data_IF_157656886561
#
_entry.id   IF_157656886561
#
_cell.length_a   1.000
_cell.length_b   1.000
_cell.length_c   1.000
_cell.angle_alpha   90.00
_cell.angle_beta   90.00
_cell.angle_gamma   90.00
#
_symmetry.space_group_name_H-M   'P 1'
#
loop_
_entity.id
_entity.type
_entity.pdbx_description
1 polymer ?
#
# COMPACT_ATOMS: atom_id res chain seq x y z
N UNK A 1 -34.10 16.54 31.58
CA UNK A 1 -33.61 14.90 30.70
C UNK A 1 -32.72 15.24 29.18
N UNK A 2 -34.17 15.51 28.01
CA UNK A 2 -34.29 15.74 26.57
C UNK A 2 -32.81 17.15 26.14
N UNK A 3 -33.03 17.91 26.82
CA UNK A 3 -31.82 19.10 26.72
C UNK A 3 -30.58 18.50 26.83
N UNK A 4 -30.18 17.83 28.13
CA UNK A 4 -28.74 17.56 28.63
C UNK A 4 -28.73 16.58 27.39
N UNK A 5 -29.02 15.66 27.20
CA UNK A 5 -29.16 14.67 25.37
C UNK A 5 -28.95 15.66 24.26
N UNK A 6 -29.59 16.71 24.39
CA UNK A 6 -29.17 17.47 22.99
C UNK A 6 -28.07 18.17 23.43
N UNK A 7 -27.98 18.60 24.17
CA UNK A 7 -25.91 19.24 24.57
C UNK A 7 -25.24 18.32 24.27
N UNK A 8 -25.26 17.22 24.88
CA UNK A 8 -24.29 16.11 24.87
C UNK A 8 -23.83 16.21 22.86
N UNK A 9 -24.72 15.82 22.46
CA UNK A 9 -24.83 15.34 20.71
C UNK A 9 -24.64 16.75 19.82
N UNK A 10 -24.40 17.72 20.55
CA UNK A 10 -23.60 18.99 20.04
C UNK A 10 -22.58 19.14 20.63
N UNK A 11 -21.54 18.51 21.47
CA UNK A 11 -20.49 18.35 21.95
C UNK A 11 -20.08 17.57 21.26
N UNK A 12 -20.12 16.56 21.04
CA UNK A 12 -19.73 15.20 19.78
C UNK A 12 -19.10 15.96 18.49
N UNK A 13 -20.13 16.24 18.04
CA UNK A 13 -19.94 16.92 16.56
C UNK A 13 -19.02 17.75 16.59
N UNK A 14 -18.43 18.59 17.54
CA UNK A 14 -17.28 19.84 16.84
C UNK A 14 -15.72 18.97 17.44
N UNK A 15 -15.62 17.71 17.74
CA UNK A 15 -14.61 16.70 17.59
C UNK A 15 -13.91 15.84 16.51
N UNK A 16 -14.33 16.96 15.03
CA UNK A 16 -13.79 16.33 14.07
C UNK A 16 -12.40 16.21 13.51
N UNK A 17 -11.78 15.29 14.25
CA UNK A 17 -10.33 15.29 13.87
C UNK A 17 -9.94 14.90 12.60
N UNK A 18 -9.92 15.94 11.71
CA UNK A 18 -9.43 15.94 10.76
C UNK A 18 -7.33 15.48 10.80
N UNK A 19 -7.49 13.98 10.19
CA UNK A 19 -6.45 13.43 10.15
C UNK A 19 -5.05 13.74 8.90
N UNK A 20 -4.34 14.80 9.41
CA UNK A 20 -2.94 15.53 8.76
C UNK A 20 -2.57 14.19 8.00
N UNK A 21 -2.67 13.91 6.76
CA UNK A 21 -2.66 13.33 5.59
C UNK A 21 -0.96 12.77 5.79
N UNK A 22 0.18 11.99 6.71
CA UNK A 22 1.52 12.37 6.87
C UNK A 22 2.17 12.13 5.40
N UNK A 23 1.60 11.16 4.40
CA UNK A 23 1.87 11.07 3.67
C UNK A 23 1.38 11.15 2.16
N UNK A 24 1.30 11.51 0.63
CA UNK A 24 1.04 11.30 -0.29
C UNK A 24 0.71 9.40 -0.62
N UNK A 25 -0.10 9.57 -1.95
CA UNK A 25 -0.36 8.04 -2.29
C UNK A 25 -0.57 8.22 -3.69
N UNK A 26 0.07 6.97 -4.41
CA UNK A 26 0.07 7.51 -5.71
C UNK A 26 0.27 5.75 -6.50
N UNK A 27 -0.86 5.38 -7.10
CA UNK A 27 -1.08 4.03 -7.93
C UNK A 27 -0.20 4.03 -9.24
N UNK A 28 0.58 3.44 -9.50
CA UNK A 28 1.55 3.25 -10.69
C UNK A 28 1.57 2.23 -10.97
N UNK A 29 1.51 1.93 -12.84
CA UNK A 29 1.77 1.41 -13.45
C UNK A 29 3.18 1.21 -13.88
N UNK A 30 3.92 0.08 -13.90
CA UNK A 30 5.08 -0.12 -14.57
C UNK A 30 5.36 -0.78 -15.60
N UNK A 31 5.24 -1.94 -15.63
CA UNK A 31 4.76 -2.67 -17.19
C UNK A 31 3.19 -3.53 -16.96
N UNK A 32 2.98 -4.50 -17.98
CA UNK A 32 2.00 -4.99 -18.43
C UNK A 32 1.59 -5.98 -17.27
N UNK A 33 2.68 -6.13 -16.18
CA UNK A 33 2.97 -7.24 -15.00
C UNK A 33 3.05 -6.48 -13.94
N UNK A 34 3.53 -5.65 -14.01
CA UNK A 34 3.71 -4.93 -12.42
C UNK A 34 2.67 -3.63 -12.04
N UNK A 35 1.89 -3.67 -11.21
CA UNK A 35 1.47 -2.03 -10.55
C UNK A 35 1.78 -1.93 -9.14
N UNK A 36 2.07 -0.70 -9.03
CA UNK A 36 2.82 -0.78 -7.19
C UNK A 36 1.98 0.53 -6.49
N UNK A 37 2.15 0.99 -5.48
CA UNK A 37 1.99 2.01 -4.76
C UNK A 37 2.91 2.45 -4.16
N UNK A 38 2.83 4.08 -4.76
CA UNK A 38 3.89 4.80 -4.60
C UNK A 38 3.31 5.63 -2.94
N UNK A 39 4.08 5.55 -1.99
CA UNK A 39 4.08 6.69 -0.87
C UNK A 39 4.79 7.54 -0.68
N UNK A 40 4.90 8.98 -0.76
CA UNK A 40 5.78 9.93 -0.31
C UNK A 40 5.88 10.87 0.88
N UNK A 41 6.42 11.02 1.91
CA UNK A 41 6.05 12.07 2.88
C UNK A 41 5.55 13.40 2.45
N UNK A 42 4.68 13.95 2.66
CA UNK A 42 4.37 14.99 2.68
C UNK A 42 4.88 16.23 3.10
N UNK A 43 5.87 16.63 4.07
CA UNK A 43 6.80 17.47 4.82
C UNK A 43 7.99 17.96 4.12
N UNK A 44 8.82 17.05 2.94
CA UNK A 44 9.81 17.54 3.08
C UNK A 44 10.28 16.52 1.36
N UNK A 45 10.89 17.01 0.49
CA UNK A 45 12.10 16.08 -0.54
C UNK A 45 12.47 14.47 0.47
N UNK A 46 12.67 13.47 0.07
CA UNK A 46 13.09 12.41 0.52
C UNK A 46 14.40 12.24 -0.41
N UNK A 47 15.71 11.51 0.09
CA UNK A 47 16.75 11.07 -0.87
C UNK A 47 16.75 9.65 -0.68
N UNK A 48 15.48 8.64 -0.16
CA UNK A 48 15.27 7.71 0.41
C UNK A 48 13.97 6.99 -0.36
N UNK A 49 14.25 5.54 -1.23
CA UNK A 49 13.03 4.88 -1.68
C UNK A 49 13.47 3.49 -1.02
N UNK A 50 12.30 2.95 -0.24
CA UNK A 50 12.57 1.90 -0.09
C UNK A 50 11.33 0.88 -1.14
N UNK A 51 11.75 0.09 -1.92
CA UNK A 51 11.37 -1.01 -2.23
C UNK A 51 10.67 -2.23 -1.49
N UNK A 52 9.31 -2.50 -1.49
CA UNK A 52 8.91 -3.88 -0.63
C UNK A 52 8.07 -4.70 -1.56
N UNK A 53 8.88 -5.89 -1.65
CA UNK A 53 8.81 -7.24 -2.56
C UNK A 53 7.86 -8.16 -1.36
N UNK A 54 6.47 -8.34 -1.87
CA UNK A 54 5.94 -9.52 -1.21
C UNK A 54 6.71 -10.89 -0.93
N UNK A 55 6.66 -11.44 -0.29
CA UNK A 55 6.93 -13.17 -0.23
C UNK A 55 6.47 -14.14 -0.95
N UNK A 56 6.30 -15.35 -0.53
CA UNK A 56 5.90 -16.25 -1.21
C UNK A 56 4.56 -16.75 -1.51
N UNK A 57 4.47 -17.29 -2.52
CA UNK A 57 2.35 -17.44 -2.51
C UNK A 57 2.36 -16.09 -3.55
N UNK A 58 0.71 -16.24 -3.80
CA UNK A 58 0.41 -15.47 -4.59
C UNK A 58 -0.59 -14.17 -3.34
N UNK A 59 0.71 -13.52 -2.74
CA UNK A 59 1.01 -12.15 -2.19
C UNK A 59 0.40 -10.86 -2.53
N UNK A 60 -0.23 -10.02 -2.55
CA UNK A 60 -0.82 -8.79 -2.90
C UNK A 60 0.92 -7.96 -2.37
N UNK A 61 0.43 -6.60 -2.91
CA UNK A 61 1.55 -5.47 -2.35
C UNK A 61 1.14 -5.18 -1.14
N UNK A 62 0.28 -5.55 -0.17
CA UNK A 62 0.11 -5.11 1.09
C UNK A 62 0.15 -5.78 2.08
N UNK A 63 0.35 -7.18 1.42
CA UNK A 63 1.42 -8.61 2.07
C UNK A 63 -0.86 -9.25 2.35
N UNK A 64 -1.26 -9.43 1.88
CA UNK A 64 -2.67 -10.37 1.72
C UNK A 64 -3.05 -11.49 1.19
N UNK A 65 -3.40 -12.44 1.41
CA UNK A 65 -3.69 -13.29 0.60
C UNK A 65 -5.08 -13.41 0.10
N UNK A 66 -5.61 -14.58 -0.53
CA UNK A 66 -7.31 -14.82 -0.69
C UNK A 66 -7.85 -14.93 0.86
N UNK A 67 -7.62 -15.77 1.78
CA UNK A 67 -7.80 -16.07 3.08
C UNK A 67 -7.21 -15.76 4.35
N UNK A 68 -6.19 -14.70 3.84
CA UNK A 68 -5.63 -13.97 5.36
C UNK A 68 -5.20 -12.18 4.64
N UNK A 69 -5.64 -11.40 5.37
CA UNK A 69 -5.64 -9.98 5.37
C UNK A 69 -4.88 -9.87 7.06
N UNK A 70 -3.60 -9.48 6.56
CA UNK A 70 -2.65 -8.71 7.68
C UNK A 70 -2.69 -7.59 7.54
N UNK A 71 -2.28 -7.17 6.04
CA UNK A 71 -1.86 -5.44 5.65
C UNK A 71 -0.33 -5.28 6.17
N UNK A 72 0.32 -6.77 6.12
CA UNK A 72 1.48 -6.00 7.37
C UNK A 72 2.51 -5.19 6.31
N UNK A 73 2.88 -4.98 5.42
CA UNK A 73 3.77 -4.60 4.19
C UNK A 73 2.99 -2.58 3.91
N UNK A 74 2.02 -3.13 4.31
CA UNK A 74 1.00 -1.74 3.77
C UNK A 74 1.39 -1.22 5.19
N UNK A 75 1.67 -1.23 6.23
CA UNK A 75 1.64 -0.47 7.84
C UNK A 75 3.34 -0.49 7.82
N UNK A 76 4.05 -1.62 7.32
CA UNK A 76 5.34 -1.36 7.37
C UNK A 76 5.42 0.43 6.32
N UNK A 77 5.04 0.44 5.33
CA UNK A 77 5.49 1.09 4.59
C UNK A 77 4.78 2.41 4.79
N UNK A 78 3.66 2.36 5.43
CA UNK A 78 3.16 3.69 5.97
C UNK A 78 4.37 4.29 7.62
N UNK A 79 4.73 2.94 8.25
CA UNK A 79 5.24 3.68 9.35
C UNK A 79 6.79 4.30 8.44
N UNK A 80 7.02 3.51 7.53
CA UNK A 80 8.69 3.90 7.12
C UNK A 80 8.42 5.33 6.53
N UNK A 81 7.45 5.67 5.50
CA UNK A 81 6.78 6.74 4.80
C UNK A 81 6.93 8.02 5.40
N UNK A 82 6.09 7.55 6.84
CA UNK A 82 5.98 8.61 8.52
C UNK A 82 7.61 9.38 8.76
N UNK A 83 8.14 8.22 8.63
CA UNK A 83 9.36 8.10 8.98
C UNK A 83 10.75 8.78 8.29
N UNK A 84 10.09 9.56 7.10
CA UNK A 84 10.73 10.52 5.86
C UNK A 84 11.17 9.64 4.42
N UNK A 85 11.09 8.03 4.49
CA UNK A 85 11.23 7.26 3.58
C UNK A 85 10.39 6.72 2.44
N UNK A 86 10.44 7.54 1.62
CA UNK A 86 9.37 7.19 -0.04
C UNK A 86 9.51 5.74 0.11
N UNK A 87 8.41 4.48 -0.06
CA UNK A 87 7.91 3.80 -0.18
C UNK A 87 7.21 3.01 -1.27
N UNK A 88 7.62 1.95 -2.31
CA UNK A 88 7.40 2.10 -3.34
C UNK A 88 7.24 0.05 -3.36
N UNK A 89 5.57 -0.21 -2.87
CA UNK A 89 5.30 -1.81 -3.28
C UNK A 89 4.62 -2.31 -4.22
N UNK A 90 4.54 -3.30 -4.73
CA UNK A 90 4.32 -3.64 -6.08
C UNK A 90 3.62 -5.12 -6.04
N UNK A 91 2.61 -5.41 -6.70
CA UNK A 91 1.99 -6.68 -7.20
C UNK A 91 2.86 -7.93 -7.45
N UNK A 92 3.15 -9.14 -6.98
CA UNK A 92 3.39 -9.97 -7.58
C UNK A 92 3.11 -10.21 -9.08
N UNK A 93 3.93 -10.50 -10.26
CA UNK A 93 2.80 -10.53 -11.32
C UNK A 93 1.83 -11.96 -11.38
N UNK A 94 2.03 -12.36 -10.43
CA UNK A 94 0.74 -13.60 -10.56
C UNK A 94 -0.86 -13.16 -10.17
N UNK A 95 -0.33 -11.94 -9.01
CA UNK A 95 -1.44 -11.48 -8.48
C UNK A 95 -2.26 -10.41 -9.38
N UNK A 96 -1.70 -9.79 -10.18
CA UNK A 96 -2.18 -8.98 -11.51
C UNK A 96 -2.63 -9.85 -12.80
N UNK A 97 -1.88 -10.76 -13.05
CA UNK A 97 -2.30 -11.73 -13.77
C UNK A 97 -3.38 -12.97 -13.43
N UNK A 98 -4.12 -13.08 -11.94
CA UNK A 98 -5.31 -13.49 -11.53
C UNK A 98 -6.48 -12.34 -11.64
N UNK A 99 -6.01 -11.17 -11.55
CA UNK A 99 -6.65 -10.18 -11.39
C UNK A 99 -7.17 -10.11 -12.76
N UNK A 100 -6.54 -10.26 -13.99
CA UNK A 100 -6.64 -10.14 -14.89
C UNK A 100 -7.08 -11.05 -15.98
N UNK A 101 -7.58 -12.29 -15.16
CA UNK A 101 -8.53 -13.41 -15.19
C UNK A 101 -7.61 -14.22 -16.19
N UNK A 102 -6.00 -14.04 -16.29
CA UNK A 102 -5.38 -14.70 -17.33
C UNK A 102 -3.73 -15.34 -16.36
N UNK A 103 -3.82 -16.01 -15.24
CA UNK A 103 -2.93 -16.39 -14.82
C UNK A 103 -2.12 -17.44 -15.41
N UNK A 104 -0.46 -17.13 -15.50
CA UNK A 104 0.27 -18.04 -16.24
C UNK A 104 0.68 -18.78 -14.77
N UNK A 105 0.89 -20.09 -14.97
CA UNK A 105 1.34 -21.28 -14.41
C UNK A 105 2.87 -21.63 -14.29
N UNK A 106 3.34 -20.78 -15.03
CA UNK A 106 4.88 -21.53 -15.88
C UNK A 106 5.63 -19.98 -15.65
N UNK A 107 5.42 -19.29 -13.93
CA UNK A 107 6.24 -18.77 -13.81
C UNK A 107 7.61 -18.93 -13.00
N UNK A 108 8.60 -18.26 -13.47
CA UNK A 108 9.88 -19.03 -12.81
C UNK A 108 10.48 -17.86 -11.79
N UNK A 109 11.85 -18.04 -11.19
CA UNK A 109 12.12 -17.11 -10.59
C UNK A 109 12.65 -16.10 -11.19
N UNK A 110 13.10 -15.86 -11.98
CA UNK A 110 14.21 -15.00 -12.68
C UNK A 110 12.90 -14.32 -13.55
N UNK A 111 11.85 -14.63 -13.66
CA UNK A 111 10.45 -13.57 -13.41
C UNK A 111 10.58 -12.58 -12.67
N UNK A 112 10.16 -13.10 -11.63
CA UNK A 112 10.28 -11.84 -10.72
C UNK A 112 11.68 -11.11 -10.17
N UNK A 113 12.67 -11.68 -10.86
CA UNK A 113 14.00 -11.01 -10.81
C UNK A 113 13.66 -9.74 -11.77
N UNK A 114 13.80 -10.25 -12.67
CA UNK A 114 13.28 -9.30 -13.94
C UNK A 114 11.83 -8.11 -13.85
N UNK A 115 10.72 -8.54 -12.77
CA UNK A 115 9.84 -7.52 -11.79
C UNK A 115 10.52 -6.62 -11.37
N UNK A 116 11.49 -7.56 -10.07
CA UNK A 116 12.30 -6.04 -9.41
C UNK A 116 13.45 -5.16 -10.62
N UNK A 117 13.81 -5.81 -10.92
CA UNK A 117 14.64 -4.84 -12.05
C UNK A 117 14.24 -3.35 -12.81
N UNK A 118 12.51 -4.22 -13.16
CA UNK A 118 11.76 -2.90 -13.86
C UNK A 118 10.92 -1.74 -13.10
N UNK A 119 11.00 -1.82 -11.78
CA UNK A 119 11.05 -1.21 -10.43
C UNK A 119 12.25 -0.34 -9.80
N UNK A 120 13.18 -0.39 -10.13
CA UNK A 120 14.83 0.51 -10.17
C UNK A 120 14.58 1.09 -11.28
#
# INVERSE_FOLDING_TARGET
>A
MKFKLLLIMVICSVFGHTQVKEFNTQEITINSFVDGTLLTPTASETESLAIIIPGSGPTDRDGNQNFAKSNALKKLAEALTINRIATFRYDKRIVKQIKQGNPNVNILFDDFVTDAISVV
#
